data_IF_089466504463
#
_entry.id   IF_089466504463
#
_cell.length_a   1.000
_cell.length_b   1.000
_cell.length_c   1.000
_cell.angle_alpha   90.00
_cell.angle_beta   90.00
_cell.angle_gamma   90.00
#
_symmetry.space_group_name_H-M   'P 1'
#
loop_
_entity.id
_entity.type
_entity.pdbx_description
1 polymer ?
#
# COMPACT_ATOMS: atom_id res chain seq x y z
N UNK A 1 7.10 -4.11 -39.08
CA UNK A 1 6.03 -3.26 -38.44
C UNK A 1 6.17 -2.57 -37.67
N UNK A 2 5.49 -1.31 -37.49
CA UNK A 2 5.60 -0.58 -36.26
C UNK A 2 3.86 -0.28 -35.71
N UNK A 3 3.47 -0.42 -34.18
CA UNK A 3 2.86 -0.38 -33.42
C UNK A 3 2.49 1.07 -32.59
N UNK A 4 1.91 1.66 -32.54
CA UNK A 4 1.58 2.83 -31.57
C UNK A 4 0.94 2.56 -30.02
N UNK A 5 1.40 2.74 -29.07
CA UNK A 5 0.83 2.62 -27.68
C UNK A 5 0.39 3.76 -27.04
N UNK A 6 -0.44 4.56 -26.98
CA UNK A 6 -0.99 5.19 -25.75
C UNK A 6 -1.62 5.02 -24.70
N UNK A 7 -0.73 5.43 -23.33
CA UNK A 7 -0.57 5.35 -21.95
C UNK A 7 -0.85 6.13 -21.06
N UNK A 8 -0.99 6.07 -20.03
CA UNK A 8 -0.61 7.16 -19.05
C UNK A 8 0.36 7.03 -17.82
N UNK A 9 1.24 7.97 -17.84
CA UNK A 9 2.68 7.69 -16.93
C UNK A 9 2.07 8.76 -15.20
N UNK A 10 2.96 8.42 -14.50
CA UNK A 10 2.96 9.11 -13.03
C UNK A 10 2.47 10.62 -13.46
N UNK A 11 3.33 11.29 -14.14
CA UNK A 11 3.04 12.79 -14.67
C UNK A 11 1.04 13.14 -14.92
N UNK A 12 1.20 12.21 -15.88
CA UNK A 12 -0.56 11.93 -16.53
C UNK A 12 -1.84 11.78 -15.39
N UNK A 13 -1.30 11.25 -14.63
CA UNK A 13 -2.18 10.21 -13.77
C UNK A 13 -1.93 11.67 -12.19
N UNK A 14 -0.70 12.25 -11.96
CA UNK A 14 -0.86 13.35 -11.28
C UNK A 14 -1.66 14.81 -11.43
N UNK A 15 -1.32 14.78 -13.16
CA UNK A 15 -2.16 15.93 -13.96
C UNK A 15 -3.91 15.86 -13.49
N UNK A 16 -4.12 14.59 -13.99
CA UNK A 16 -5.68 13.90 -13.68
C UNK A 16 -6.30 14.29 -12.48
N UNK A 17 -5.04 14.27 -11.50
CA UNK A 17 -5.56 14.16 -10.14
C UNK A 17 -5.79 15.38 -9.69
N UNK A 18 -5.31 16.32 -10.46
CA UNK A 18 -5.11 17.72 -9.80
C UNK A 18 -6.18 17.85 -10.61
N UNK A 19 -6.60 18.14 -11.80
CA UNK A 19 -7.74 18.63 -12.98
C UNK A 19 -9.26 17.88 -11.48
N UNK A 20 -8.74 16.76 -10.99
CA UNK A 20 -10.43 16.19 -9.75
C UNK A 20 -10.23 17.50 -8.46
N UNK A 21 -8.93 17.78 -8.03
CA UNK A 21 -9.43 18.72 -7.29
C UNK A 21 -9.46 20.47 -7.21
N UNK A 22 -9.00 20.47 -8.43
CA UNK A 22 -9.24 22.09 -9.17
C UNK A 22 -11.05 22.08 -9.44
N UNK A 23 -11.93 21.22 -10.25
CA UNK A 23 -12.93 21.42 -10.10
C UNK A 23 -14.09 20.37 -9.33
N UNK A 24 -13.61 19.89 -7.66
CA UNK A 24 -14.28 19.75 -6.65
C UNK A 24 -14.84 18.43 -7.24
N UNK A 25 -14.43 17.42 -8.28
CA UNK A 25 -14.71 16.33 -8.28
C UNK A 25 -14.74 15.28 -7.10
N UNK A 26 -15.56 14.56 -6.85
CA UNK A 26 -15.76 13.32 -5.72
C UNK A 26 -14.91 12.26 -5.65
N UNK A 27 -14.61 12.10 -6.84
CA UNK A 27 -13.07 11.02 -6.69
C UNK A 27 -12.80 10.63 -8.43
N UNK A 28 -12.43 9.75 -8.50
CA UNK A 28 -11.86 9.14 -9.81
C UNK A 28 -11.79 7.21 -9.50
N UNK A 29 -11.77 6.61 -10.91
CA UNK A 29 -12.17 5.05 -10.41
C UNK A 29 -10.90 4.85 -11.11
N UNK A 30 -10.29 3.67 -10.69
CA UNK A 30 -8.76 2.75 -11.14
C UNK A 30 -9.23 1.79 -12.01
N UNK A 31 -9.28 1.77 -12.95
CA UNK A 31 -9.25 0.22 -13.78
C UNK A 31 -7.89 -0.32 -14.29
N UNK A 32 -7.44 -0.89 -13.37
CA UNK A 32 -7.39 -1.33 -12.17
C UNK A 32 -5.87 -1.65 -11.64
N UNK A 33 -5.90 -2.38 -10.55
CA UNK A 33 -5.23 -2.53 -9.61
C UNK A 33 -3.68 -3.38 -9.96
N UNK A 34 -4.02 -3.94 -10.37
CA UNK A 34 -3.43 -5.22 -11.10
C UNK A 34 -2.53 -4.39 -12.55
N UNK A 35 -3.02 -3.51 -13.05
CA UNK A 35 -2.51 -2.88 -14.39
C UNK A 35 -1.27 -1.74 -13.89
N UNK A 36 -1.33 -1.51 -12.62
CA UNK A 36 -0.31 -0.46 -11.54
C UNK A 36 1.16 -1.52 -10.96
N UNK A 37 0.33 -3.02 -10.57
CA UNK A 37 1.37 -3.60 -9.65
C UNK A 37 2.73 -3.88 -10.87
N UNK A 38 3.38 -3.48 -10.12
CA UNK A 38 4.87 -3.88 -10.84
C UNK A 38 5.29 -5.29 -10.31
N UNK A 39 6.68 -5.66 -10.66
CA UNK A 39 7.21 -6.92 -10.12
C UNK A 39 7.87 -7.15 -8.14
N UNK A 40 8.11 -5.84 -8.22
CA UNK A 40 8.11 -5.66 -6.78
C UNK A 40 7.42 -5.01 -5.97
N UNK A 41 5.86 -4.99 -6.70
CA UNK A 41 4.63 -5.15 -5.86
C UNK A 41 4.77 -3.36 -5.40
N UNK A 42 5.37 -2.20 -6.19
CA UNK A 42 5.21 -0.89 -6.23
C UNK A 42 3.68 -0.82 -6.96
N UNK A 43 3.17 0.19 -6.50
CA UNK A 43 2.30 0.57 -7.78
C UNK A 43 2.39 2.24 -7.80
N UNK A 44 3.22 2.69 -8.98
CA UNK A 44 3.39 3.80 -9.01
C UNK A 44 2.71 4.92 -9.58
N UNK A 45 1.29 4.55 -10.77
CA UNK A 45 0.60 5.64 -10.94
C UNK A 45 -0.31 5.48 -9.45
N UNK A 46 -0.74 4.53 -8.56
CA UNK A 46 -1.50 4.89 -7.10
C UNK A 46 -0.97 6.12 -6.14
N UNK A 47 0.78 5.98 -6.31
CA UNK A 47 1.95 6.44 -5.30
C UNK A 47 2.02 8.10 -6.14
N UNK A 48 1.54 8.03 -7.10
CA UNK A 48 1.51 9.58 -7.74
C UNK A 48 0.13 9.82 -7.55
N UNK A 49 -1.01 9.58 -7.39
CA UNK A 49 -2.28 10.16 -6.95
C UNK A 49 -2.17 10.49 -5.26
N UNK A 50 -1.90 9.15 -4.40
CA UNK A 50 -1.79 9.43 -2.93
C UNK A 50 -0.62 10.90 -2.76
N UNK A 51 0.56 10.76 -3.67
CA UNK A 51 1.11 12.15 -3.42
C UNK A 51 0.52 13.54 -3.74
N UNK A 52 -0.31 13.17 -5.21
CA UNK A 52 -1.14 14.62 -5.57
C UNK A 52 -1.84 15.08 -4.08
N UNK A 53 -3.35 14.14 -3.76
CA UNK A 53 -3.86 14.26 -2.95
C UNK A 53 -3.43 14.64 -1.29
N UNK A 54 -2.21 14.26 -0.84
CA UNK A 54 -1.75 14.31 0.47
C UNK A 54 -0.51 15.97 0.56
N UNK A 55 -0.20 16.36 -0.84
CA UNK A 55 -0.01 17.38 -1.01
C UNK A 55 -0.20 18.03 -2.19
N UNK A 56 -1.58 18.73 -2.47
CA UNK A 56 -2.26 19.47 -3.38
C UNK A 56 -0.90 20.76 -4.20
N UNK A 57 -0.26 21.08 -3.63
CA UNK A 57 0.70 21.87 -4.49
C UNK A 57 2.01 21.43 -4.88
N UNK A 58 2.09 19.88 -4.53
CA UNK A 58 3.03 18.96 -5.47
C UNK A 58 3.45 19.73 -6.84
N UNK A 59 4.42 19.61 -7.38
CA UNK A 59 4.32 19.59 -8.90
C UNK A 59 3.73 18.30 -9.71
N UNK A 60 3.42 18.08 -10.91
CA UNK A 60 3.33 16.58 -11.57
C UNK A 60 4.44 16.54 -12.36
N UNK A 61 4.80 17.85 -12.88
CA UNK A 61 6.36 17.50 -13.43
C UNK A 61 7.14 16.97 -12.96
N UNK A 62 7.53 17.23 -11.67
CA UNK A 62 8.70 16.22 -10.43
C UNK A 62 8.73 15.09 -11.20
N UNK A 63 7.44 14.11 -11.55
CA UNK A 63 7.13 12.78 -12.42
C UNK A 63 7.94 12.62 -13.00
N UNK A 64 8.09 13.68 -14.18
CA UNK A 64 8.57 13.50 -15.58
C UNK A 64 9.84 13.37 -15.79
N UNK A 65 10.88 13.28 -14.73
CA UNK A 65 12.56 13.58 -14.52
C UNK A 65 13.06 12.42 -13.22
N UNK A 66 11.60 12.11 -12.45
CA UNK A 66 12.46 11.46 -11.42
C UNK A 66 11.69 9.96 -11.29
N UNK A 67 12.41 8.99 -11.26
CA UNK A 67 12.66 7.75 -10.82
C UNK A 67 12.87 7.57 -9.12
N UNK A 68 13.35 8.96 -8.79
CA UNK A 68 13.04 8.64 -7.12
C UNK A 68 12.98 9.25 -6.37
N UNK A 69 11.57 10.14 -6.97
CA UNK A 69 10.55 11.06 -6.60
C UNK A 69 10.02 9.82 -5.53
N UNK A 70 9.96 8.54 -5.80
CA UNK A 70 9.38 7.58 -4.63
C UNK A 70 10.97 7.42 -4.05
N UNK A 71 10.99 7.80 -2.89
CA UNK A 71 11.79 6.90 -1.86
C UNK A 71 10.67 5.79 -1.51
N UNK A 72 11.79 4.59 -2.11
CA UNK A 72 11.39 3.50 -1.63
C UNK A 72 11.23 4.23 -0.25
N UNK A 73 9.80 3.59 0.12
CA UNK A 73 9.25 3.64 1.95
C UNK A 73 9.88 2.52 2.03
N UNK A 74 11.01 1.68 2.00
CA UNK A 74 11.64 1.15 3.29
C UNK A 74 11.32 2.17 4.54
N UNK A 75 9.81 1.82 5.12
CA UNK A 75 9.73 2.16 6.14
C UNK A 75 10.82 2.65 7.07
N UNK A 76 11.71 3.33 7.51
CA UNK A 76 12.70 3.90 8.22
C UNK A 76 11.90 4.09 9.41
N UNK A 77 12.44 2.94 10.42
CA UNK A 77 11.42 2.91 11.55
C UNK A 77 11.73 4.04 12.72
N UNK A 78 12.09 5.04 12.13
CA UNK A 78 12.68 6.46 13.36
C UNK A 78 11.62 7.36 12.53
N UNK A 79 10.48 7.43 13.84
CA UNK A 79 9.83 8.87 14.39
C UNK A 79 8.72 9.21 13.55
N UNK A 80 7.51 8.41 13.15
CA UNK A 80 6.13 9.79 12.86
C UNK A 80 6.41 10.49 14.58
N UNK A 81 5.57 11.57 14.67
CA UNK A 81 4.74 12.14 15.87
C UNK A 81 4.21 11.25 16.91
N UNK A 82 4.34 11.25 18.04
CA UNK A 82 3.78 10.12 18.81
C UNK A 82 2.56 11.30 18.84
N UNK A 83 1.90 10.30 18.32
CA UNK A 83 0.10 10.41 18.45
C UNK A 83 0.05 9.92 20.12
N UNK A 84 -1.39 10.66 20.92
CA UNK A 84 -0.82 10.17 22.44
C UNK A 84 -1.50 8.91 22.54
N UNK A 85 -0.55 8.67 23.26
CA UNK A 85 -0.24 7.22 23.76
C UNK A 85 -1.86 7.10 24.58
N UNK A 86 -2.75 6.47 23.43
CA UNK A 86 -3.97 5.48 24.09
C UNK A 86 -3.74 4.07 23.58
N UNK A 87 -2.45 3.06 23.87
CA UNK A 87 -2.45 2.07 24.30
C UNK A 87 -4.15 1.22 23.84
N UNK A 88 -4.73 1.89 23.05
CA UNK A 88 -5.78 0.19 22.92
C UNK A 88 -5.00 -0.97 22.28
N UNK A 89 -4.32 -1.46 23.15
CA UNK A 89 -3.68 -3.27 22.86
C UNK A 89 -5.58 -4.12 22.79
N UNK A 90 -6.60 -3.12 22.00
CA UNK A 90 -7.33 -4.95 21.68
C UNK A 90 -6.46 -5.34 20.77
N UNK A 91 -5.99 -6.43 21.50
CA UNK A 91 -5.53 -7.98 21.19
C UNK A 91 -6.72 -8.52 21.05
N UNK A 92 -7.38 -8.33 20.06
CA UNK A 92 -8.80 -9.46 19.43
C UNK A 92 -7.81 -10.33 19.16
N UNK A 93 -7.61 -11.57 19.74
CA UNK A 93 -7.15 -13.03 19.01
C UNK A 93 -7.31 -12.66 17.56
N UNK A 94 -6.83 -12.91 16.58
CA UNK A 94 -6.66 -13.21 15.06
C UNK A 94 -7.27 -14.64 15.14
N UNK A 95 -8.81 -14.44 15.01
CA UNK A 95 -9.31 -15.82 14.49
C UNK A 95 -8.96 -15.98 12.99
N UNK A 96 -8.22 -17.41 13.18
CA UNK A 96 -8.94 -18.13 11.74
C UNK A 96 -9.87 -17.86 11.19
N UNK A 97 -10.32 -16.98 9.99
CA UNK A 97 -11.26 -17.25 9.10
C UNK A 97 -12.10 -18.26 8.44
N UNK A 98 -13.46 -18.56 8.85
CA UNK A 98 -13.80 -19.90 8.33
C UNK A 98 -13.63 -20.19 7.31
N UNK A 99 -13.05 -21.79 7.60
CA UNK A 99 -13.13 -22.31 6.28
C UNK A 99 -11.30 -22.07 5.55
N UNK A 100 -10.56 -20.72 6.70
CA UNK A 100 -9.29 -20.53 5.68
C UNK A 100 -8.43 -21.59 6.52
N UNK A 101 -7.75 -21.99 5.29
CA UNK A 101 -6.37 -23.11 5.84
C UNK A 101 -4.97 -22.11 5.30
N UNK A 102 -4.17 -21.94 6.24
CA UNK A 102 -3.13 -21.37 6.08
C UNK A 102 -2.21 -20.14 7.16
N UNK A 103 -1.37 -19.78 7.14
CA UNK A 103 -0.78 -18.87 7.90
C UNK A 103 -1.49 -17.49 8.17
N UNK A 104 -1.65 -17.45 9.67
CA UNK A 104 -1.64 -15.85 9.81
C UNK A 104 -0.81 -15.51 11.23
N UNK A 105 -0.60 -14.40 11.47
CA UNK A 105 0.58 -13.72 12.77
C UNK A 105 -0.87 -13.43 13.71
N UNK A 106 0.40 -13.85 14.89
CA UNK A 106 -0.09 -14.17 16.23
C UNK A 106 -0.09 -12.79 17.15
N UNK A 107 1.00 -12.04 17.03
CA UNK A 107 1.68 -11.20 17.77
C UNK A 107 3.00 -10.22 17.15
N UNK A 108 2.96 -9.59 16.57
CA UNK A 108 4.18 -8.24 16.13
C UNK A 108 5.23 -9.33 15.51
N UNK A 109 4.70 -9.64 14.74
CA UNK A 109 5.39 -10.62 13.26
C UNK A 109 6.68 -11.17 13.95
N UNK A 110 6.49 -11.29 15.15
CA UNK A 110 7.52 -12.93 15.66
C UNK A 110 6.62 -14.27 15.77
N UNK A 111 5.63 -14.38 15.70
CA UNK A 111 4.97 -16.13 16.06
C UNK A 111 3.79 -15.59 14.78
N UNK A 112 3.91 -16.99 14.40
CA UNK A 112 2.56 -17.25 13.55
C UNK A 112 1.54 -18.77 13.40
N UNK A 113 0.52 -18.82 13.66
CA UNK A 113 -0.34 -20.29 14.09
C UNK A 113 -0.68 -20.40 12.45
N UNK A 114 -0.94 -21.66 12.21
CA UNK A 114 -1.43 -22.09 11.36
C UNK A 114 -3.07 -22.42 11.42
N UNK A 115 -3.50 -22.40 10.48
CA UNK A 115 -5.31 -22.53 10.33
C UNK A 115 -5.23 -23.62 9.72
N UNK A 116 -6.26 -24.64 9.67
CA UNK A 116 -6.82 -25.36 9.00
C UNK A 116 -8.17 -25.46 9.18
N UNK A 117 -9.29 -25.44 8.01
CA UNK A 117 -10.67 -25.27 7.95
C UNK A 117 -11.13 -24.48 9.03
N UNK A 118 -10.73 -22.83 9.78
CA UNK A 118 -10.91 -22.09 10.18
C UNK A 118 -10.69 -22.47 12.01
N UNK A 119 -9.73 -23.80 11.88
CA UNK A 119 -9.70 -24.02 13.55
C UNK A 119 -7.66 -23.70 13.59
N UNK A 120 -7.07 -22.73 14.79
CA UNK A 120 -5.80 -22.23 14.92
C UNK A 120 -5.37 -23.86 15.59
N UNK A 121 -4.02 -24.30 14.91
CA UNK A 121 -2.97 -24.96 14.99
C UNK A 121 -2.18 -25.04 16.25
N UNK A 122 -2.18 -25.84 17.20
CA UNK A 122 -0.94 -24.88 18.40
C UNK A 122 -0.27 -25.59 18.76
N UNK A 123 1.37 -25.59 19.31
CA UNK A 123 1.52 -24.30 19.64
C UNK A 123 2.55 -23.32 18.39
N UNK A 124 1.82 -22.12 18.45
CA UNK A 124 2.61 -21.26 17.51
C UNK A 124 3.83 -21.15 17.02
N UNK A 125 4.81 -20.73 16.03
CA UNK A 125 5.53 -21.24 15.40
C UNK A 125 6.11 -19.78 15.78
N UNK A 126 7.59 -19.46 15.90
CA UNK A 126 8.55 -18.53 15.61
C UNK A 126 8.83 -18.11 14.17
N UNK A 127 9.12 -16.89 13.79
CA UNK A 127 9.44 -16.52 12.47
C UNK A 127 10.81 -16.69 12.41
N UNK A 128 11.58 -17.77 11.16
CA UNK A 128 12.55 -17.68 10.93
C UNK A 128 13.48 -16.74 11.38
N UNK A 129 14.98 -16.91 12.22
CA UNK A 129 15.99 -15.40 12.26
C UNK A 129 15.62 -14.88 13.78
N UNK A 130 14.85 -15.16 14.45
CA UNK A 130 14.83 -14.77 16.21
C UNK A 130 15.64 -15.52 16.71
#
# INVERSE_FOLDING_TARGET
MGGMVSFDDKEAICDKTQYCLDHELNGFIIWELSGDLMRDFSTPLLDAVHSKLNDPSLSCKAFAYDDSIFPSQSISTDELPRAPNTMSSTSSPLRCPDGFSGSLPKDSCREFYTCTFGTPIYPAIKCPGE
#
